data_IF_449733079720
#
_entry.id   IF_449733079720
#
_cell.length_a   1.000
_cell.length_b   1.000
_cell.length_c   1.000
_cell.angle_alpha   90.00
_cell.angle_beta   90.00
_cell.angle_gamma   90.00
#
_symmetry.space_group_name_H-M   'P 1'
#
loop_
_entity.id
_entity.type
_entity.pdbx_description
1 polymer ?
#
# COMPACT_ATOMS: atom_id res chain seq x y z
N UNK A 1 0.10 -13.45 -1.09
CA UNK A 1 0.18 -12.07 -0.66
C UNK A 1 0.57 -10.98 -1.38
N UNK A 2 0.18 -10.05 -1.14
CA UNK A 2 0.30 -8.56 -2.56
C UNK A 2 1.05 -7.27 -1.20
N UNK A 3 2.13 -7.00 -1.53
CA UNK A 3 2.29 -5.98 -0.94
C UNK A 3 2.07 -4.53 -1.39
N UNK A 4 1.14 -3.72 -0.75
CA UNK A 4 1.08 -2.50 -0.76
C UNK A 4 1.88 -1.22 -0.61
N UNK A 5 2.47 -0.28 -1.51
CA UNK A 5 2.99 0.41 -1.34
C UNK A 5 2.09 2.34 -1.65
N UNK A 6 2.22 2.97 -0.18
CA UNK A 6 1.64 4.32 -0.29
C UNK A 6 2.17 5.05 -1.35
N UNK A 7 1.67 5.51 -2.30
CA UNK A 7 2.09 6.22 -3.55
C UNK A 7 2.35 7.92 -3.33
N UNK A 8 1.56 7.99 -1.66
CA UNK A 8 2.04 9.59 -0.80
C UNK A 8 3.55 9.83 0.04
N UNK A 9 3.52 8.67 0.64
CA UNK A 9 4.63 8.60 1.84
C UNK A 9 5.35 7.48 1.46
N UNK A 10 5.30 6.61 0.62
CA UNK A 10 5.95 5.29 0.51
C UNK A 10 5.88 3.85 1.15
N UNK A 11 5.19 4.49 2.18
CA UNK A 11 4.84 3.49 3.24
C UNK A 11 4.88 1.46 2.54
N UNK A 12 5.43 1.16 3.17
CA UNK A 12 4.77 -0.21 2.13
C UNK A 12 4.37 -1.49 3.82
N UNK A 13 3.06 -2.08 2.98
CA UNK A 13 2.59 -2.96 4.04
C UNK A 13 1.75 -4.70 3.01
N UNK A 14 2.40 -5.74 3.63
CA UNK A 14 1.73 -6.85 2.84
C UNK A 14 0.83 -7.43 3.33
N UNK A 15 -0.22 -7.82 2.24
CA UNK A 15 -1.74 -8.00 2.91
C UNK A 15 -2.58 -8.97 1.41
N UNK A 16 -3.95 -9.27 1.74
CA UNK A 16 -4.25 -9.91 0.75
C UNK A 16 -5.01 -8.98 0.32
N UNK A 17 -5.35 -7.74 1.14
CA UNK A 17 -6.73 -6.77 0.90
C UNK A 17 -6.11 -5.77 0.71
N UNK A 18 -6.48 -4.60 -0.36
CA UNK A 18 -5.60 -3.44 -0.48
C UNK A 18 -5.98 -2.46 0.94
N UNK A 19 -5.32 -1.63 1.52
CA UNK A 19 -5.46 -0.98 2.56
C UNK A 19 -6.01 -0.20 1.93
N UNK A 20 -7.18 0.81 2.75
CA UNK A 20 -7.97 1.61 2.54
C UNK A 20 -7.54 3.29 2.93
N UNK A 21 -6.74 2.91 4.45
CA UNK A 21 -6.25 4.24 4.66
C UNK A 21 -4.84 4.10 5.23
N UNK A 22 -4.30 5.04 4.78
CA UNK A 22 -2.49 4.86 5.31
C UNK A 22 -2.25 4.78 6.81
N UNK A 23 -1.78 4.30 7.63
CA UNK A 23 -1.32 4.62 8.56
C UNK A 23 -0.17 5.75 8.98
N UNK A 24 0.69 5.52 8.41
CA UNK A 24 1.72 6.59 8.41
C UNK A 24 1.21 7.96 7.99
N UNK A 25 0.87 8.21 7.21
CA UNK A 25 0.26 9.69 6.15
C UNK A 25 -0.81 9.84 6.56
N UNK A 26 -2.14 8.92 6.98
CA UNK A 26 -3.23 9.01 7.05
C UNK A 26 -4.36 9.46 5.92
N UNK A 27 -3.56 9.22 4.71
CA UNK A 27 -4.31 9.10 3.21
C UNK A 27 -4.81 7.95 3.01
N UNK A 28 -6.59 8.17 2.39
CA UNK A 28 -7.21 7.51 1.65
C UNK A 28 -6.91 6.81 0.44
N UNK A 29 -7.12 5.73 0.16
CA UNK A 29 -7.51 5.12 -1.21
C UNK A 29 -5.65 4.83 -1.95
N UNK A 30 -4.52 5.72 -1.43
CA UNK A 30 -3.29 6.01 -2.30
C UNK A 30 -2.14 5.15 -2.16
N UNK A 31 -2.81 3.54 -1.85
CA UNK A 31 -2.00 2.82 -2.02
C UNK A 31 -2.57 1.80 -2.93
N UNK A 32 -0.88 1.25 -3.92
CA UNK A 32 -0.46 1.01 -4.99
C UNK A 32 -0.62 -0.49 -4.59
N UNK A 33 -0.53 -1.61 -5.81
CA UNK A 33 0.55 -3.26 -5.34
C UNK A 33 1.42 -2.81 -6.34
N UNK A 34 2.32 -3.14 -5.28
CA UNK A 34 3.84 -3.97 -5.89
C UNK A 34 4.02 -4.81 -5.57
N UNK A 35 3.97 -4.98 -7.04
CA UNK A 35 4.05 -5.98 -7.94
C UNK A 35 5.55 -6.24 -7.66
N UNK A 36 5.70 -7.09 -7.12
CA UNK A 36 7.35 -7.92 -7.02
C UNK A 36 6.79 -8.98 -8.28
N UNK A 37 7.39 -8.36 -9.52
CA UNK A 37 7.16 -9.26 -10.84
C UNK A 37 8.50 -10.22 -10.74
N UNK A 38 7.27 -11.54 -11.09
CA UNK A 38 7.97 -12.55 -11.67
C UNK A 38 6.86 -13.15 -13.05
#
# INVERSE_FOLDING_TARGET
>A
MAVWQCSKCGFEKEGRCKPQKCPDCGEKGSFTKKEGGK
#
